data_IF_094050040080
#
_entry.id   IF_094050040080
#
_cell.length_a   1.000
_cell.length_b   1.000
_cell.length_c   1.000
_cell.angle_alpha   90.00
_cell.angle_beta   90.00
_cell.angle_gamma   90.00
#
_symmetry.space_group_name_H-M   'P 1'
#
loop_
_entity.id
_entity.type
_entity.pdbx_description
1 polymer ?
#
# COMPACT_ATOMS: atom_id res chain seq x y z
N UNK A 1 38.54 4.49 -31.84
CA UNK A 1 38.59 5.08 -30.71
C UNK A 1 37.57 5.75 -30.55
N UNK A 2 37.64 5.00 -29.23
CA UNK A 2 36.25 6.00 -27.98
C UNK A 2 34.96 6.70 -28.37
N UNK A 3 33.88 6.11 -28.28
CA UNK A 3 32.86 6.82 -27.43
C UNK A 3 31.73 5.93 -26.54
N UNK A 4 31.14 6.19 -25.30
CA UNK A 4 31.51 7.18 -24.45
C UNK A 4 30.80 6.77 -23.29
N UNK A 5 31.30 7.14 -22.00
CA UNK A 5 31.13 6.94 -20.78
C UNK A 5 29.54 7.36 -20.41
N UNK A 6 29.01 7.03 -19.17
CA UNK A 6 27.78 6.80 -18.72
C UNK A 6 28.11 6.28 -16.81
N UNK A 7 28.54 6.85 -16.54
CA UNK A 7 28.96 6.74 -14.83
C UNK A 7 27.43 7.73 -14.26
N UNK A 8 26.15 7.08 -14.32
CA UNK A 8 25.43 7.74 -14.03
C UNK A 8 25.31 7.31 -12.00
N UNK A 9 25.00 7.89 -11.03
CA UNK A 9 24.76 7.44 -9.97
C UNK A 9 24.12 5.78 -9.94
N UNK A 10 24.40 5.19 -9.72
CA UNK A 10 23.83 3.92 -9.30
C UNK A 10 22.87 4.34 -8.25
N UNK A 11 21.26 4.06 -8.56
CA UNK A 11 20.60 4.32 -7.76
C UNK A 11 20.39 3.06 -7.08
N UNK A 12 20.40 2.99 -5.87
CA UNK A 12 20.63 1.86 -4.43
C UNK A 12 19.65 0.65 -5.65
N UNK A 13 19.62 -0.51 -5.83
CA UNK A 13 18.94 -1.01 -6.49
C UNK A 13 18.01 -1.43 -5.51
N UNK A 14 16.86 -1.65 -5.58
CA UNK A 14 15.73 -1.41 -4.56
C UNK A 14 15.36 -3.03 -4.20
N UNK A 15 15.27 -3.80 -3.26
CA UNK A 15 14.68 -5.32 -2.64
C UNK A 15 13.81 -5.52 -4.24
N UNK A 16 14.74 -6.28 -4.40
CA UNK A 16 13.35 -6.89 -5.69
C UNK A 16 12.10 -7.27 -4.98
N UNK A 17 11.14 -7.07 -5.99
CA UNK A 17 9.30 -7.52 -5.20
C UNK A 17 9.36 -8.41 -5.93
N UNK A 18 10.17 -9.15 -6.37
CA UNK A 18 10.17 -10.41 -6.45
C UNK A 18 9.36 -11.47 -5.54
N UNK A 19 7.65 -11.64 -5.57
CA UNK A 19 7.02 -12.38 -5.07
C UNK A 19 6.40 -11.32 -4.01
N UNK A 20 6.25 -10.25 -3.80
CA UNK A 20 5.42 -9.64 -3.58
C UNK A 20 3.73 -9.68 -4.06
N UNK A 21 2.90 -9.64 -3.07
CA UNK A 21 1.97 -9.52 -3.69
C UNK A 21 1.10 -9.12 -2.66
N UNK A 22 -0.44 -8.44 -3.20
CA UNK A 22 -1.68 -7.84 -2.14
C UNK A 22 -2.39 -8.91 -1.39
N UNK A 23 -2.05 -10.15 -1.87
CA UNK A 23 -2.17 -10.92 -0.52
C UNK A 23 -1.62 -11.02 1.09
N UNK A 24 -0.58 -10.79 0.72
CA UNK A 24 0.01 -10.68 2.17
C UNK A 24 -0.20 -9.90 3.42
N UNK A 25 -1.00 -8.68 2.57
CA UNK A 25 -1.33 -7.88 3.77
C UNK A 25 -2.88 -7.51 3.45
N UNK A 26 -3.67 -7.33 4.91
CA UNK A 26 -4.92 -7.15 5.07
C UNK A 26 -5.07 -5.76 5.32
N UNK A 27 -5.84 -4.90 5.22
CA UNK A 27 -5.90 -2.98 5.36
C UNK A 27 -7.05 -3.12 5.82
N UNK A 28 -7.18 -2.40 6.76
CA UNK A 28 -8.05 -1.71 7.70
C UNK A 28 -8.40 -0.42 7.99
N UNK A 29 -9.31 0.24 8.53
CA UNK A 29 -9.81 1.45 8.41
C UNK A 29 -10.87 2.10 10.02
N UNK A 30 -10.47 2.36 10.45
CA UNK A 30 -11.01 3.22 12.37
C UNK A 30 -11.17 4.07 12.13
N UNK A 31 -12.60 4.03 11.41
CA UNK A 31 -13.47 5.65 11.76
C UNK A 31 -13.77 5.82 12.81
N UNK A 32 -13.13 7.15 13.01
CA UNK A 32 -13.29 7.96 14.38
C UNK A 32 -13.14 7.36 15.80
N UNK A 33 -11.91 6.31 15.59
CA UNK A 33 -11.07 5.40 16.58
C UNK A 33 -11.70 4.26 17.52
N UNK A 34 -12.84 3.61 16.75
CA UNK A 34 -13.72 2.88 17.24
C UNK A 34 -13.02 1.46 16.42
N UNK A 35 -13.89 0.33 16.25
CA UNK A 35 -13.72 -0.90 15.58
C UNK A 35 -12.77 -0.32 14.60
N UNK A 36 -11.53 -1.42 14.25
CA UNK A 36 -11.29 -1.91 13.03
C UNK A 36 -11.98 -2.77 12.14
N UNK A 37 -12.39 -1.85 10.54
CA UNK A 37 -12.97 -2.66 9.66
C UNK A 37 -11.90 -2.95 8.72
N UNK A 38 -12.03 -4.35 7.99
CA UNK A 38 -11.31 -5.10 7.22
C UNK A 38 -11.86 -4.37 5.45
N UNK A 39 -11.02 -3.48 4.92
CA UNK A 39 -11.50 -3.59 3.53
C UNK A 39 -11.08 -4.40 2.27
N UNK A 40 -11.83 -4.43 1.28
CA UNK A 40 -11.22 -5.28 0.12
C UNK A 40 -10.45 -4.52 -0.32
N UNK A 41 -9.77 -5.39 -0.86
CA UNK A 41 -8.92 -4.96 -2.27
C UNK A 41 -9.29 -4.72 -3.65
N UNK A 42 -10.96 -4.62 -3.78
CA UNK A 42 -11.40 -4.13 -4.76
C UNK A 42 -11.85 -3.07 -4.65
N UNK A 43 -12.03 -1.95 -3.70
CA UNK A 43 -12.31 -1.19 -3.56
C UNK A 43 -11.18 -0.01 -4.14
N UNK A 44 -12.23 1.17 -4.08
CA UNK A 44 -11.15 2.47 -4.47
C UNK A 44 -11.10 3.13 -3.14
N UNK A 45 -9.72 3.80 -3.13
CA UNK A 45 -9.57 4.86 -2.10
C UNK A 45 -10.66 5.99 -1.89
N UNK A 46 -11.09 6.06 -3.02
CA UNK A 46 -12.02 7.03 -2.75
C UNK A 46 -13.72 6.64 -2.81
N UNK A 47 -14.09 5.48 -3.32
CA UNK A 47 -15.12 5.07 -2.16
C UNK A 47 -14.86 4.45 -0.66
N UNK A 48 -13.44 4.14 -0.64
CA UNK A 48 -13.37 4.15 1.02
C UNK A 48 -13.75 5.40 2.02
N UNK A 49 -12.71 6.85 1.01
CA UNK A 49 -13.20 7.64 1.41
C UNK A 49 -14.74 8.22 1.58
N UNK A 50 -15.84 7.98 1.10
CA UNK A 50 -17.17 7.83 0.99
C UNK A 50 -17.90 7.36 1.97
N UNK A 51 -17.41 6.16 1.82
CA UNK A 51 -18.43 5.15 2.59
C UNK A 51 -17.78 4.93 3.88
N UNK A 52 -16.92 4.66 4.17
CA UNK A 52 -15.86 4.20 5.40
C UNK A 52 -15.33 5.72 6.35
N UNK A 53 -14.68 6.63 5.95
CA UNK A 53 -13.79 7.63 6.76
C UNK A 53 -14.71 8.64 6.67
N UNK A 54 -15.09 9.44 5.91
CA UNK A 54 -16.51 10.62 6.11
C UNK A 54 -16.09 11.35 6.85
N UNK A 55 -14.46 12.07 7.08
CA UNK A 55 -14.67 13.17 7.80
C UNK A 55 -13.23 13.99 6.74
N UNK A 56 -13.34 15.11 7.06
CA UNK A 56 -12.69 16.07 5.95
C UNK A 56 -11.23 16.02 7.18
N UNK A 57 -10.59 14.59 7.07
CA UNK A 57 -9.14 14.49 7.75
C UNK A 57 -8.59 13.92 6.53
N UNK A 58 -6.82 13.67 6.61
CA UNK A 58 -6.43 12.51 5.55
C UNK A 58 -7.34 11.46 6.18
N UNK A 59 -6.91 10.49 4.71
CA UNK A 59 -7.57 8.86 5.13
C UNK A 59 -6.62 7.95 5.85
N UNK A 60 -7.07 8.05 6.99
CA UNK A 60 -5.95 6.85 7.82
C UNK A 60 -6.66 5.39 7.74
N UNK A 61 -5.34 4.43 7.23
CA UNK A 61 -5.42 2.94 7.10
C UNK A 61 -4.15 2.01 7.68
N UNK A 62 -4.55 0.83 8.56
CA UNK A 62 -3.86 0.63 9.20
C UNK A 62 -3.77 -0.95 8.27
N UNK A 63 -2.43 -1.41 8.17
CA UNK A 63 -2.77 -3.30 7.26
C UNK A 63 -1.67 -3.79 8.89
N UNK A 64 -1.87 -5.34 8.58
CA UNK A 64 -1.46 -6.20 8.89
C UNK A 64 -0.90 -7.29 8.21
N UNK A 65 -0.42 -8.23 8.36
CA UNK A 65 0.36 -9.80 7.88
C UNK A 65 -1.08 -10.28 7.29
N UNK A 66 -1.27 -11.28 6.12
CA UNK A 66 -2.96 -12.01 6.33
C UNK A 66 -2.31 -12.82 6.77
N UNK A 67 -2.95 -14.06 7.17
CA UNK A 67 -2.57 -15.33 8.53
C UNK A 67 -3.05 -16.36 7.30
N UNK A 68 -3.39 -16.45 6.17
CA UNK A 68 -3.25 -17.49 5.76
C UNK A 68 -3.09 -16.48 3.90
N UNK A 69 -1.60 -16.52 3.65
CA UNK A 69 -1.56 -15.78 2.42
C UNK A 69 -1.33 -16.71 0.80
N UNK A 70 -3.28 -17.27 0.44
CA UNK A 70 -2.95 -18.08 -0.18
C UNK A 70 -2.65 -17.72 -2.47
#
# INVERSE_FOLDING_TARGET
GGAGGGDGPEEPALPSLEGVSEKQYTIYIAPGGGAFTTLNGSLTLELVNEKFWKVSRPLELCYAPTKDPK
#
